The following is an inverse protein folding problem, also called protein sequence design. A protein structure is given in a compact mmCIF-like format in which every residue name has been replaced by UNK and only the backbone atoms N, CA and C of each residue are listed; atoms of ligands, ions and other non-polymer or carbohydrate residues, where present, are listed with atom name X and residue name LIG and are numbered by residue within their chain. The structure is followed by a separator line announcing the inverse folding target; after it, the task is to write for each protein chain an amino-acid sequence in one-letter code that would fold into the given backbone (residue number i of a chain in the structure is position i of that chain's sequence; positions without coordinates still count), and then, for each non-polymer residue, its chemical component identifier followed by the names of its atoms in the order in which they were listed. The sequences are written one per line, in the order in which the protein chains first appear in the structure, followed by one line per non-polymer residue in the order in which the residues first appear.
data_IF_337585018714
#
_entry.id   IF_337585018714
#
_cell.length_a   1.000
_cell.length_b   1.000
_cell.length_c   1.000
_cell.angle_alpha   90.00
_cell.angle_beta   90.00
_cell.angle_gamma   90.00
#
_symmetry.space_group_name_H-M   'P 1'
#
loop_
_entity.id
_entity.type
_entity.pdbx_description
1 polymer ?
#
# COMPACT_ATOMS: atom_id res chain seq x y z
N UNK A 1 1.50 -14.91 -9.33
CA UNK A 1 0.92 -14.29 -9.23
C UNK A 1 -0.38 -14.19 -8.85
N UNK A 2 -1.19 -12.69 -7.91
CA UNK A 2 -2.23 -13.08 -7.35
C UNK A 2 -3.36 -13.16 -8.43
N UNK A 3 -4.10 -14.08 -7.51
CA UNK A 3 -5.52 -14.71 -8.10
C UNK A 3 -6.77 -13.83 -8.00
N UNK A 4 -6.66 -12.46 -7.42
CA UNK A 4 -7.42 -11.91 -7.37
C UNK A 4 -7.38 -10.54 -8.56
N UNK A 5 -8.28 -10.21 -9.12
CA UNK A 5 -8.27 -8.74 -10.05
C UNK A 5 -8.01 -7.62 -9.83
N UNK A 6 -7.49 -6.84 -10.39
CA UNK A 6 -7.74 -5.21 -9.75
C UNK A 6 -8.78 -4.80 -9.95
N UNK A 7 -9.22 -3.98 -9.11
CA UNK A 7 -10.70 -2.89 -9.47
C UNK A 7 -9.83 -1.99 -10.16
N UNK A 8 -10.23 -2.24 -11.44
CA UNK A 8 -10.67 -0.18 -11.96
C UNK A 8 -10.79 0.93 -10.88
N UNK A 9 -9.64 2.03 -10.42
CA UNK A 9 -9.82 2.53 -9.58
C UNK A 9 -11.07 3.87 -10.54
N UNK A 10 -11.70 4.03 -11.56
CA UNK A 10 -12.65 4.82 -12.00
C UNK A 10 -13.94 4.33 -11.43
N UNK A 11 -14.46 2.96 -10.94
CA UNK A 11 -15.24 2.40 -10.23
C UNK A 11 -15.38 2.80 -8.80
N UNK A 12 -14.19 2.85 -8.22
CA UNK A 12 -14.39 3.40 -6.49
C UNK A 12 -14.93 5.04 -6.94
N UNK A 13 -16.03 4.76 -5.93
CA UNK A 13 -17.05 6.11 -5.45
C UNK A 13 -16.52 6.62 -4.37
N UNK A 14 -16.11 6.07 -3.57
CA UNK A 14 -15.89 7.00 -2.15
C UNK A 14 -14.19 7.17 -2.63
N UNK A 15 -13.90 8.46 -2.09
CA UNK A 15 -12.93 9.87 -1.83
C UNK A 15 -12.01 9.08 -1.42
N UNK A 16 -11.96 8.84 -0.01
CA UNK A 16 -11.00 8.60 0.40
C UNK A 16 -10.04 7.40 -0.14
N UNK A 17 -11.01 6.12 -0.80
CA UNK A 17 -9.97 5.03 -1.10
C UNK A 17 -9.63 5.85 -2.13
N UNK A 18 -9.80 6.54 -2.69
CA UNK A 18 -9.63 7.10 -4.38
C UNK A 18 -8.05 7.40 -3.96
N UNK A 19 -8.56 8.80 -3.00
CA UNK A 19 -7.19 8.97 -2.54
C UNK A 19 -5.94 8.18 -2.26
N UNK A 20 -5.93 7.08 -1.66
CA UNK A 20 -4.90 6.20 -0.82
C UNK A 20 -4.48 5.46 -2.62
N UNK A 21 -5.35 4.98 -3.77
CA UNK A 21 -4.71 4.89 -4.47
C UNK A 21 -3.91 5.66 -5.70
N UNK A 22 -4.67 6.97 -5.61
CA UNK A 22 -3.76 8.04 -6.24
C UNK A 22 -2.54 8.19 -5.77
N UNK A 23 -2.38 8.65 -4.42
CA UNK A 23 -1.65 8.42 -3.59
C UNK A 23 -0.31 7.16 -4.14
N UNK A 24 -0.91 5.76 -4.13
CA UNK A 24 0.08 4.41 -4.28
C UNK A 24 0.86 4.76 -5.57
N UNK A 25 -0.23 5.76 -6.87
CA UNK A 25 0.00 5.84 -8.16
C UNK A 25 1.38 6.54 -8.32
N UNK A 26 1.26 7.76 -7.39
CA UNK A 26 2.13 9.01 -7.65
C UNK A 26 3.71 8.11 -6.70
N UNK A 27 3.31 7.74 -5.59
CA UNK A 27 4.55 7.24 -4.66
C UNK A 27 5.22 6.16 -5.43
N UNK A 28 4.21 5.25 -5.36
CA UNK A 28 5.07 3.89 -6.23
C UNK A 28 5.18 2.86 -4.62
N UNK A 29 4.86 3.38 -3.19
CA UNK A 29 5.05 2.80 -1.92
C UNK A 29 3.59 3.45 -1.26
N UNK A 30 2.80 2.05 -0.84
CA UNK A 30 2.89 1.06 -1.69
C UNK A 30 2.40 0.65 -2.60
N UNK A 31 2.91 -0.23 -3.31
CA UNK A 31 2.88 -0.33 -4.58
C UNK A 31 1.08 -0.56 -5.46
N UNK A 32 1.03 0.39 -6.73
CA UNK A 32 -0.57 0.19 -7.06
C UNK A 32 -1.17 -0.70 -6.77
N UNK A 33 -0.92 -1.57 -7.92
CA UNK A 33 -1.49 -2.90 -7.78
C UNK A 33 -1.97 -3.71 -6.40
N UNK A 34 -0.68 -3.66 -5.48
CA UNK A 34 -1.41 -4.24 -4.16
C UNK A 34 -2.23 -3.07 -3.68
N UNK A 35 -2.61 -2.01 -3.80
CA UNK A 35 -3.82 -1.20 -3.37
C UNK A 35 -4.94 -1.50 -4.00
N UNK A 36 -4.76 -1.60 -5.50
CA UNK A 36 -6.05 -2.40 -5.97
C UNK A 36 -6.65 -3.56 -5.56
N UNK A 37 -5.68 -4.58 -5.15
CA UNK A 37 -6.51 -5.67 -4.74
C UNK A 37 -7.19 -4.94 -3.17
N UNK A 38 -6.29 -4.49 -2.27
CA UNK A 38 -6.88 -4.36 -1.19
C UNK A 38 -8.10 -3.40 -1.63
N UNK A 39 -8.40 -2.62 -2.30
CA UNK A 39 -9.50 -2.14 -2.32
C UNK A 39 -11.21 -2.59 -2.86
N UNK A 40 -10.84 -3.47 -2.86
CA UNK A 40 -11.87 -4.68 -2.98
C UNK A 40 -12.76 -4.43 -1.79
N UNK A 41 -11.99 -4.46 -1.00
CA UNK A 41 -12.23 -3.86 0.24
C UNK A 41 -12.52 -3.27 1.31
N UNK A 42 -13.19 -1.81 1.49
CA UNK A 42 -13.02 -0.75 1.69
C UNK A 42 -12.59 -0.76 3.56
N UNK A 43 -12.78 -1.35 4.50
CA UNK A 43 -12.15 -1.72 5.64
C UNK A 43 -10.76 -1.85 5.83
N UNK A 44 -10.17 -3.00 4.63
CA UNK A 44 -8.58 -3.53 4.28
C UNK A 44 -7.58 -2.68 3.97
N UNK A 45 -8.34 -1.77 2.97
CA UNK A 45 -7.52 -0.53 2.41
C UNK A 45 -7.56 0.56 3.26
N UNK A 46 -8.47 0.84 3.87
CA UNK A 46 -8.20 1.78 5.21
C UNK A 46 -7.32 1.69 6.09
N UNK A 47 -8.06 0.53 6.76
CA UNK A 47 -6.84 -0.20 8.16
C UNK A 47 -5.65 -0.11 7.67
N UNK A 48 -4.80 -0.78 6.30
CA UNK A 48 -3.89 -0.86 5.93
C UNK A 48 -3.02 0.61 5.51
N UNK A 49 -3.92 1.43 4.89
CA UNK A 49 -3.29 3.01 4.27
C UNK A 49 -2.86 3.77 5.33
N UNK A 50 -3.65 3.89 6.40
CA UNK A 50 -3.45 4.54 7.81
C UNK A 50 -2.44 4.12 8.72
N UNK A 51 -2.57 2.59 8.98
CA UNK A 51 -1.44 2.25 9.68
C UNK A 51 0.29 2.43 8.79
N UNK A 52 0.30 2.54 7.26
CA UNK A 52 1.29 2.91 6.27
C UNK A 52 1.38 4.12 6.49
N UNK A 53 0.70 4.97 7.04
CA UNK A 53 0.96 6.75 7.24
C UNK A 53 1.52 6.78 8.17
N UNK A 54 1.03 6.36 9.46
CA UNK A 54 1.23 6.57 10.65
C UNK A 54 2.87 5.90 11.23
N UNK A 55 2.49 4.60 10.51
CA UNK A 55 4.12 3.96 11.12
C UNK A 55 4.98 3.95 10.05
N UNK A 56 5.17 3.67 8.62
CA UNK A 56 6.17 4.17 7.68
C UNK A 56 6.50 5.28 7.36
N UNK A 57 5.27 6.29 6.83
CA UNK A 57 5.65 7.29 6.25
C UNK A 57 6.19 8.43 7.43
N UNK A 58 5.23 8.51 8.65
CA UNK A 58 5.79 9.34 9.61
C UNK A 58 6.39 8.17 10.59
N UNK A 59 6.65 9.15 11.93
CA UNK A 59 6.97 8.80 13.00
C UNK A 59 8.41 8.85 13.46
N UNK A 60 9.09 8.00 14.53
CA UNK A 60 10.44 8.98 15.16
C UNK A 60 11.81 8.38 14.40
N UNK A 61 11.88 6.91 13.47
CA UNK A 61 12.85 6.72 12.64
C UNK A 61 13.00 6.97 10.82
N UNK A 62 13.43 7.40 10.61
CA UNK A 62 14.56 7.96 9.48
C UNK A 62 13.18 7.54 8.36
N UNK A 63 13.13 7.82 6.93
CA UNK A 63 12.74 7.05 6.49
C UNK A 63 13.27 6.04 5.53
N UNK A 64 14.84 6.45 4.75
CA UNK A 64 15.71 5.67 4.71
C UNK A 64 16.08 4.37 5.43
N UNK A 65 16.23 4.71 6.57
CA UNK A 65 16.32 3.25 7.58
C UNK A 65 14.97 2.07 7.67
N UNK A 66 14.04 3.13 7.53
CA UNK A 66 12.82 1.79 7.17
C UNK A 66 12.54 1.31 5.66
N UNK A 67 12.82 1.72 4.95
CA UNK A 67 12.92 1.28 3.75
C UNK A 67 14.02 0.35 3.89
N UNK A 68 15.34 0.04 3.91
CA UNK A 68 15.93 -0.97 4.26
C UNK A 68 15.65 -2.10 4.82
N UNK A 69 14.99 -2.13 6.58
CA UNK A 69 14.78 -2.00 7.34
C UNK A 69 13.36 -3.28 6.18
N UNK A 70 12.29 -2.63 5.65
CA UNK A 70 11.83 -3.14 4.76
C UNK A 70 12.10 -4.34 3.22
N UNK A 71 12.96 -3.83 3.29
CA UNK A 71 13.76 -5.03 1.68
C UNK A 71 14.44 -5.62 2.71
N UNK A 72 14.61 -5.58 3.76
CA UNK A 72 15.75 -6.70 4.18
C UNK A 72 14.60 -8.21 5.04
N UNK A 73 13.26 -7.55 5.66
CA UNK A 73 12.66 -8.11 5.79
C UNK A 73 11.57 -9.30 4.74
N UNK A 74 11.18 -7.90 3.43
CA UNK A 74 10.96 -8.93 2.19
C UNK A 74 12.02 -10.23 1.51
N UNK A 75 13.26 -9.70 2.09
CA UNK A 75 14.22 -10.87 1.29
C UNK A 75 14.05 -11.79 2.26
N UNK A 76 13.87 -11.72 3.78
CA UNK A 76 13.79 -12.99 4.75
C UNK A 76 12.67 -13.85 4.51
N UNK A 77 11.41 -13.33 3.82
CA UNK A 77 10.37 -14.13 3.71
C UNK A 77 9.99 -14.24 2.61
N UNK A 78 11.27 -14.19 1.27
CA UNK A 78 10.88 -14.54 -0.02
C UNK A 78 9.90 -14.05 -0.42
N UNK A 79 9.49 -12.40 -0.02
CA UNK A 79 8.39 -11.86 -0.81
C UNK A 79 8.87 -11.05 -2.19
N UNK A 80 8.76 -11.73 -2.95
CA UNK A 80 8.67 -11.31 -4.58
C UNK A 80 8.33 -10.25 -5.18
N UNK A 81 7.12 -9.30 -4.09
CA UNK A 81 6.31 -8.50 -4.39
C UNK A 81 6.47 -7.05 -4.95
#
# INVERSE_FOLDING_TARGET
MPRIPYVDPKTITDPEIQGYLERARKEGTPRPESQAIRAHNPGVIRAFSQAWELTFRNGVVDHKLKELCRVYVSKSIDCEY
#
